data_IF_902313544698
#
_entry.id   IF_902313544698
#
_cell.length_a   1.000
_cell.length_b   1.000
_cell.length_c   1.000
_cell.angle_alpha   90.00
_cell.angle_beta   90.00
_cell.angle_gamma   90.00
#
_symmetry.space_group_name_H-M   'P 1'
#
loop_
_entity.id
_entity.type
_entity.pdbx_description
1 polymer ?
#
# COMPACT_ATOMS: atom_id res chain seq x y z
N UNK A 1 -31.81 19.05 0.89
CA UNK A 1 -30.34 18.90 1.08
C UNK A 1 -30.49 19.10 2.55
N UNK A 2 -29.55 18.03 2.95
CA UNK A 2 -29.16 17.50 4.44
C UNK A 2 -27.31 17.51 4.48
N UNK A 3 -26.85 18.70 4.23
CA UNK A 3 -25.44 18.34 4.50
C UNK A 3 -25.19 19.22 6.16
N UNK A 4 -25.48 18.23 7.00
CA UNK A 4 -25.33 18.74 8.40
C UNK A 4 -23.76 18.78 8.86
N UNK A 5 -23.57 19.81 8.95
CA UNK A 5 -22.45 19.66 9.83
C UNK A 5 -21.42 18.98 10.47
N UNK A 6 -22.56 18.52 11.74
CA UNK A 6 -22.16 17.56 12.26
C UNK A 6 -22.19 16.00 11.63
N UNK A 7 -22.73 15.57 10.56
CA UNK A 7 -22.09 14.28 9.85
C UNK A 7 -21.16 13.95 9.87
N UNK A 8 -20.02 15.54 9.34
CA UNK A 8 -18.91 15.47 8.83
C UNK A 8 -17.83 15.52 9.39
N UNK A 9 -18.16 16.03 11.02
CA UNK A 9 -17.22 16.08 12.23
C UNK A 9 -17.26 14.83 12.96
N UNK A 10 -18.55 14.29 13.13
CA UNK A 10 -18.56 12.22 12.86
C UNK A 10 -17.79 11.63 12.32
N UNK A 11 -18.06 11.73 10.75
CA UNK A 11 -16.99 11.26 9.76
C UNK A 11 -15.58 11.25 10.07
N UNK A 12 -15.09 12.55 10.33
CA UNK A 12 -13.93 12.90 9.78
C UNK A 12 -12.93 11.90 10.77
N UNK A 13 -13.26 11.72 12.06
CA UNK A 13 -11.56 11.29 12.90
C UNK A 13 -11.99 9.48 12.05
N UNK A 14 -12.80 8.87 11.42
CA UNK A 14 -12.67 7.27 10.47
C UNK A 14 -12.40 7.88 9.54
N UNK A 15 -12.55 9.26 8.39
CA UNK A 15 -11.93 9.23 7.59
C UNK A 15 -10.29 9.53 7.53
N UNK A 16 -9.87 10.19 8.84
CA UNK A 16 -8.48 10.67 9.25
C UNK A 16 -7.77 9.28 9.45
N UNK A 17 -8.40 8.19 10.04
CA UNK A 17 -7.69 7.07 10.24
C UNK A 17 -7.26 6.03 9.13
N UNK A 18 -8.47 6.01 8.15
CA UNK A 18 -8.18 5.62 6.64
C UNK A 18 -7.33 6.14 6.34
N UNK A 19 -7.38 7.65 6.27
CA UNK A 19 -6.06 8.31 5.29
C UNK A 19 -4.54 7.83 6.10
N UNK A 20 -4.65 8.33 7.40
CA UNK A 20 -3.21 7.56 7.98
C UNK A 20 -2.88 6.23 7.46
N UNK A 21 -3.93 5.11 8.00
CA UNK A 21 -3.55 3.76 7.25
C UNK A 21 -3.30 3.54 5.84
N UNK A 22 -3.97 4.40 4.88
CA UNK A 22 -3.70 4.42 3.63
C UNK A 22 -2.31 5.33 3.52
N UNK A 23 -1.52 5.86 4.05
CA UNK A 23 -0.17 6.83 4.24
C UNK A 23 0.84 5.78 4.21
N UNK A 24 0.55 5.02 5.63
CA UNK A 24 1.24 3.84 6.46
C UNK A 24 1.63 2.80 5.14
N UNK A 25 0.74 2.19 4.16
CA UNK A 25 0.72 0.98 3.78
C UNK A 25 0.84 1.48 2.32
N UNK A 26 1.01 2.77 1.79
CA UNK A 26 1.22 3.57 0.23
C UNK A 26 3.07 3.39 0.81
N UNK A 27 3.46 4.17 1.96
CA UNK A 27 4.65 4.01 2.27
C UNK A 27 5.41 2.68 2.64
N UNK A 28 5.09 1.83 3.13
CA UNK A 28 5.39 0.16 3.75
C UNK A 28 5.98 0.01 2.43
N UNK A 29 4.88 0.12 1.08
CA UNK A 29 4.43 -0.02 -0.15
C UNK A 29 5.61 0.28 -1.39
N UNK A 30 5.73 1.23 -0.84
CA UNK A 30 6.96 2.38 -1.62
C UNK A 30 8.53 1.67 -0.66
N UNK A 31 8.52 2.16 0.38
CA UNK A 31 9.68 1.21 0.81
C UNK A 31 9.99 0.22 0.15
N UNK A 32 9.27 -1.14 0.24
CA UNK A 32 9.11 -2.38 0.03
C UNK A 32 9.59 -2.47 -1.40
N UNK A 33 8.77 -1.50 -2.19
CA UNK A 33 9.06 -1.78 -3.75
C UNK A 33 10.53 -1.11 -4.08
N UNK A 34 11.01 -0.37 -3.21
CA UNK A 34 12.57 0.63 -3.89
C UNK A 34 13.46 -0.24 -2.79
N UNK A 35 13.23 -1.49 -2.08
CA UNK A 35 14.33 -2.29 -1.98
C UNK A 35 14.40 -3.53 -2.59
N UNK A 36 15.46 -2.68 -3.69
CA UNK A 36 16.06 -3.29 -4.98
C UNK A 36 16.60 -4.36 -4.30
N UNK A 37 16.28 -5.49 -4.52
CA UNK A 37 17.08 -6.95 -4.24
C UNK A 37 18.36 -6.77 -4.38
N UNK A 38 19.38 -7.23 -3.61
CA UNK A 38 20.75 -7.06 -3.82
C UNK A 38 21.60 -7.80 -5.24
N UNK A 39 20.38 -8.10 -6.15
CA UNK A 39 20.40 -8.34 -7.68
C UNK A 39 20.02 -7.61 -8.42
N UNK A 40 19.79 -6.29 -7.61
CA UNK A 40 19.35 -5.51 -8.87
C UNK A 40 17.84 -5.80 -9.86
N UNK A 41 16.81 -6.66 -9.36
CA UNK A 41 15.56 -7.43 -9.83
C UNK A 41 14.86 -6.92 -9.30
N UNK A 42 13.50 -6.93 -10.19
CA UNK A 42 12.53 -6.34 -10.33
C UNK A 42 11.22 -7.44 -9.57
N UNK A 43 10.64 -6.83 -9.11
CA UNK A 43 9.27 -7.48 -8.32
C UNK A 43 9.31 -8.81 -9.38
N UNK A 44 8.52 -8.77 -10.76
CA UNK A 44 8.47 -9.33 -11.83
C UNK A 44 9.68 -10.62 -12.60
N UNK A 45 10.85 -9.94 -11.93
CA UNK A 45 11.83 -10.76 -12.25
C UNK A 45 11.94 -11.76 -10.92
N UNK A 46 11.25 -11.72 -9.69
CA UNK A 46 11.41 -12.19 -8.06
C UNK A 46 10.16 -13.14 -8.87
N UNK A 47 9.26 -12.38 -9.11
CA UNK A 47 7.87 -13.96 -9.37
C UNK A 47 8.74 -14.14 -10.48
N UNK A 48 9.08 -14.31 -11.42
CA UNK A 48 9.23 -15.31 -12.57
C UNK A 48 10.51 -15.95 -11.86
N UNK A 49 11.25 -15.86 -11.50
CA UNK A 49 12.83 -16.56 -10.43
C UNK A 49 11.83 -17.56 -9.72
N UNK A 50 10.82 -17.39 -8.74
CA UNK A 50 9.73 -17.86 -7.95
C UNK A 50 9.13 -19.26 -8.57
N UNK A 51 8.25 -18.89 -10.05
CA UNK A 51 7.81 -19.92 -10.74
C UNK A 51 8.89 -21.02 -11.41
N UNK A 52 9.84 -20.06 -11.73
CA UNK A 52 11.38 -20.88 -12.41
C UNK A 52 11.92 -21.97 -11.24
N UNK A 53 12.14 -21.57 -10.20
CA UNK A 53 12.28 -22.66 -9.18
C UNK A 53 10.98 -23.51 -8.41
N UNK A 54 10.23 -23.23 -8.40
CA UNK A 54 9.12 -24.45 -8.41
C UNK A 54 8.75 -25.08 -9.30
N UNK A 55 9.75 -24.80 -10.39
CA UNK A 55 9.51 -25.87 -12.01
C UNK A 55 8.33 -25.77 -12.71
N UNK A 56 8.04 -24.49 -12.77
CA UNK A 56 7.18 -23.96 -14.35
C UNK A 56 7.85 -23.15 -15.23
#
# INVERSE_FOLDING_TARGET
>A
MFFNPLYLVFALPGLLLGLWAQSRVKSAFNKYAQVRTMRNVTGAQVARALLDSQGL
#
